data_IF_285398498577
#
_entry.id   IF_285398498577
#
_cell.length_a   1.000
_cell.length_b   1.000
_cell.length_c   1.000
_cell.angle_alpha   90.00
_cell.angle_beta   90.00
_cell.angle_gamma   90.00
#
_symmetry.space_group_name_H-M   'P 1'
#
loop_
_entity.id
_entity.type
_entity.pdbx_description
1 polymer ?
#
# COMPACT_ATOMS: atom_id res chain seq x y z
N UNK A 1 8.91 -16.19 8.30
CA UNK A 1 8.48 -14.97 7.53
C UNK A 1 9.47 -14.42 7.02
N UNK A 2 8.73 -14.01 5.80
CA UNK A 2 9.46 -13.75 4.85
C UNK A 2 10.21 -12.45 5.54
N UNK A 3 11.30 -12.50 4.59
CA UNK A 3 12.66 -11.09 5.10
C UNK A 3 12.09 -10.00 4.06
N UNK A 4 11.81 -8.98 4.98
CA UNK A 4 11.45 -7.58 4.45
C UNK A 4 12.04 -7.45 2.92
N UNK A 5 11.93 -6.51 2.28
CA UNK A 5 12.14 -6.24 1.10
C UNK A 5 12.00 -4.52 0.72
N UNK A 6 12.44 -3.74 1.16
CA UNK A 6 12.55 -2.32 0.76
C UNK A 6 13.10 -2.02 -0.63
N UNK A 7 14.08 -2.59 -1.13
CA UNK A 7 14.27 -2.55 -2.34
C UNK A 7 12.24 -2.63 -2.95
N UNK A 8 12.31 -3.66 -2.97
CA UNK A 8 10.53 -4.16 -3.30
C UNK A 8 9.99 -2.56 -3.48
N UNK A 9 9.37 -2.62 -1.86
CA UNK A 9 8.71 -1.72 -1.03
C UNK A 9 8.63 -0.53 -2.28
N UNK A 10 10.33 0.15 -2.43
CA UNK A 10 10.41 1.38 -3.09
C UNK A 10 10.09 1.18 -4.50
N UNK A 11 10.43 0.12 -5.05
CA UNK A 11 9.76 -0.26 -6.92
C UNK A 11 8.37 -0.36 -6.85
N UNK A 12 7.55 -0.65 -5.47
CA UNK A 12 5.95 -1.02 -5.49
C UNK A 12 5.37 0.79 -5.30
N UNK A 13 6.76 1.15 -4.71
CA UNK A 13 5.53 2.67 -4.48
C UNK A 13 6.18 3.47 -5.44
N UNK A 14 6.80 3.70 -6.22
CA UNK A 14 7.25 4.28 -7.99
C UNK A 14 6.81 3.76 -8.41
N UNK A 15 5.85 2.35 -8.69
CA UNK A 15 4.95 2.09 -9.85
C UNK A 15 3.22 2.67 -9.74
N UNK A 16 3.39 2.73 -8.17
CA UNK A 16 1.88 3.07 -7.81
C UNK A 16 1.69 4.45 -8.27
N UNK A 17 2.77 5.50 -7.82
CA UNK A 17 3.18 6.57 -7.90
C UNK A 17 2.90 6.96 -9.70
N UNK A 18 3.68 6.39 -10.32
CA UNK A 18 3.50 6.33 -11.55
C UNK A 18 1.98 6.38 -13.04
N UNK A 19 1.38 5.18 -12.55
CA UNK A 19 0.22 4.80 -12.66
C UNK A 19 -0.91 5.15 -12.29
N UNK A 20 -0.54 6.42 -11.15
CA UNK A 20 -1.75 7.00 -10.50
C UNK A 20 -1.31 8.54 -10.77
N UNK A 21 -0.44 8.84 -11.55
CA UNK A 21 -0.50 10.27 -12.13
C UNK A 21 0.67 10.81 -12.20
N UNK A 22 1.85 10.28 -11.41
CA UNK A 22 2.80 10.40 -11.10
C UNK A 22 3.25 11.09 -9.35
N UNK A 23 1.69 10.80 -8.66
CA UNK A 23 1.88 11.32 -7.28
C UNK A 23 0.93 10.49 -6.08
N UNK A 24 0.95 10.00 -5.23
CA UNK A 24 0.30 10.33 -4.61
C UNK A 24 -0.22 10.38 -3.26
N UNK A 25 -1.08 10.76 -2.97
CA UNK A 25 -1.83 12.31 -1.91
C UNK A 25 -2.70 11.30 -0.90
N UNK A 26 -1.47 11.47 -0.20
CA UNK A 26 -1.95 11.29 1.53
C UNK A 26 -1.40 9.32 1.75
N UNK A 27 -0.68 9.73 3.33
CA UNK A 27 0.02 8.84 3.89
C UNK A 27 -1.00 7.34 4.16
N UNK A 28 -2.14 8.16 4.33
CA UNK A 28 -3.46 6.87 4.53
C UNK A 28 -3.44 5.70 3.16
N UNK A 29 -3.60 7.01 2.15
CA UNK A 29 -3.87 6.08 1.05
C UNK A 29 -2.71 5.60 0.66
N UNK A 30 -1.49 6.04 0.59
CA UNK A 30 -0.47 5.22 0.36
C UNK A 30 -0.51 3.71 1.20
N UNK A 31 -0.02 3.77 2.60
CA UNK A 31 -0.41 2.48 3.46
C UNK A 31 -1.30 1.49 3.20
N UNK A 32 -2.99 2.07 2.71
CA UNK A 32 -3.71 1.12 1.95
C UNK A 32 -3.57 0.47 0.96
N UNK A 33 -2.64 1.56 0.23
CA UNK A 33 -2.44 0.99 -1.48
C UNK A 33 -1.23 -0.55 -1.10
N UNK A 34 -0.27 0.10 -0.21
CA UNK A 34 0.22 -1.13 0.03
C UNK A 34 -0.14 -2.52 0.74
N UNK A 35 -0.76 -2.34 2.07
CA UNK A 35 -1.47 -3.32 2.67
C UNK A 35 -2.33 -4.01 1.29
N UNK A 36 -3.01 -3.65 0.55
CA UNK A 36 -3.92 -4.18 -0.89
C UNK A 36 -2.84 -5.47 -1.71
N UNK A 37 -1.84 -4.30 -2.18
CA UNK A 37 -0.73 -5.08 -3.19
C UNK A 37 -0.70 -6.62 -1.87
N UNK A 38 0.24 -6.36 -0.58
CA UNK A 38 0.36 -7.23 0.00
C UNK A 38 -0.65 -8.90 0.15
N UNK A 39 -1.36 -8.19 1.00
CA UNK A 39 -2.52 -9.54 1.08
C UNK A 39 -3.08 -10.12 -0.11
N UNK A 40 -3.49 -9.27 -1.09
CA UNK A 40 -3.84 -9.75 -2.00
C UNK A 40 -2.88 -10.47 -2.83
N UNK A 41 -1.47 -10.37 -3.02
CA UNK A 41 -0.19 -11.48 -3.50
C UNK A 41 -0.77 -12.27 -2.63
N UNK A 42 -0.37 -12.17 -0.85
CA UNK A 42 -0.64 -13.23 -0.36
C UNK A 42 -1.48 -14.47 -0.37
N UNK A 43 -3.09 -13.62 -0.45
CA UNK A 43 -4.20 -14.51 -0.66
C UNK A 43 -3.87 -15.56 -2.14
N UNK A 44 -3.21 -14.97 -2.82
CA UNK A 44 -3.03 -15.75 -4.00
C UNK A 44 -2.16 -16.71 -4.00
N UNK A 45 -1.08 -16.43 -3.49
CA UNK A 45 0.37 -16.68 -3.66
C UNK A 45 0.76 -17.84 -2.29
N UNK A 46 0.51 -17.08 -0.70
CA UNK A 46 0.91 -17.96 0.23
C UNK A 46 2.10 -17.19 0.40
N UNK A 47 2.74 -16.00 -0.35
CA UNK A 47 3.60 -15.56 -0.15
C UNK A 47 3.54 -13.88 -0.11
N UNK A 48 4.20 -12.97 1.21
CA UNK A 48 4.55 -11.64 1.07
C UNK A 48 5.05 -11.13 -0.19
N UNK A 49 5.11 -10.33 -1.02
CA UNK A 49 5.47 -9.75 -2.46
C UNK A 49 6.73 -8.66 -1.15
N UNK A 50 6.18 -7.94 -0.13
CA UNK A 50 7.03 -6.52 0.19
C UNK A 50 8.03 -7.82 1.30
N UNK A 51 7.38 -8.38 2.15
CA UNK A 51 7.84 -9.33 3.62
C UNK A 51 7.44 -7.94 4.62
N UNK A 52 6.94 -6.95 4.39
CA UNK A 52 6.62 -5.93 5.12
C UNK A 52 5.63 -6.30 6.71
N UNK A 53 5.73 -5.98 7.83
CA UNK A 53 5.12 -6.27 9.18
C UNK A 53 3.44 -5.36 8.80
N UNK A 54 1.87 -5.55 9.19
CA UNK A 54 1.59 -4.89 9.06
C UNK A 54 0.69 -4.58 10.51
N UNK A 55 0.43 -3.42 11.46
CA UNK A 55 -0.51 -3.42 12.38
C UNK A 55 -1.72 -2.73 12.20
N UNK A 56 -2.90 -3.45 12.82
CA UNK A 56 -3.90 -2.48 13.41
C UNK A 56 -4.18 -1.20 13.77
N UNK A 57 -3.91 -0.61 13.34
CA UNK A 57 -3.65 1.10 13.75
C UNK A 57 -5.09 1.33 13.68
N UNK A 58 -5.50 2.67 14.64
CA UNK A 58 -7.19 3.38 14.37
C UNK A 58 -7.54 3.61 13.16
N UNK A 59 -6.51 4.05 11.82
CA UNK A 59 -7.04 4.40 10.77
C UNK A 59 -6.91 3.13 9.59
N UNK A 60 -6.85 2.11 10.46
CA UNK A 60 -6.87 0.68 9.83
C UNK A 60 -5.29 -0.01 9.82
N UNK A 61 -5.10 -0.74 9.05
CA UNK A 61 -4.05 -1.96 8.67
C UNK A 61 -2.32 -0.67 8.19
N UNK A 62 -1.84 -0.55 9.09
CA UNK A 62 -0.17 0.13 8.48
C UNK A 62 0.69 -0.26 8.07
N UNK A 63 2.13 -0.66 7.37
CA UNK A 63 2.66 -1.18 7.00
C UNK A 63 3.94 -0.66 8.34
N UNK A 64 4.57 -0.84 9.09
CA UNK A 64 5.40 -0.62 9.89
C UNK A 64 6.48 -0.11 9.34
N UNK A 65 7.45 -0.53 8.32
CA UNK A 65 8.53 -0.10 7.55
C UNK A 65 8.20 1.35 6.32
N UNK A 66 6.80 1.62 6.20
CA UNK A 66 6.69 2.52 4.94
C UNK A 66 7.36 3.77 5.35
N UNK A 67 7.34 4.56 6.55
CA UNK A 67 8.08 5.66 6.74
C UNK A 67 9.31 5.71 6.91
N UNK A 68 9.90 5.08 7.62
CA UNK A 68 11.23 4.46 6.49
C UNK A 68 11.89 4.34 5.48
N UNK A 69 11.09 3.76 4.82
CA UNK A 69 11.62 3.35 3.24
C UNK A 69 11.12 4.86 2.46
N UNK A 70 10.13 5.69 3.20
CA UNK A 70 10.00 6.96 2.40
C UNK A 70 10.72 7.87 2.82
N UNK A 71 11.78 7.58 4.04
CA UNK A 71 12.83 8.35 4.40
C UNK A 71 13.78 8.13 3.48
N UNK A 72 14.04 7.17 3.21
CA UNK A 72 14.82 6.68 2.13
C UNK A 72 15.02 6.83 1.08
N UNK A 73 13.95 6.94 0.44
CA UNK A 73 13.43 7.47 -1.00
C UNK A 73 13.44 9.07 -1.29
N UNK A 74 13.91 9.58 -0.29
CA UNK A 74 13.87 10.99 -0.54
C UNK A 74 14.93 11.04 -0.53
N UNK A 75 15.93 10.80 0.77
CA UNK A 75 17.12 10.80 0.55
C UNK A 75 18.07 10.49 -0.78
N UNK A 76 17.68 9.43 -1.22
CA UNK A 76 17.99 9.27 -2.59
C UNK A 76 17.28 9.73 -3.65
N UNK A 77 16.75 10.94 -3.22
CA UNK A 77 16.05 11.83 -4.70
C UNK A 77 15.82 11.04 -5.38
N UNK A 78 14.56 10.00 -5.19
CA UNK A 78 13.64 9.54 -5.85
C UNK A 78 12.19 9.49 -5.87
N UNK A 79 11.71 10.39 -4.84
CA UNK A 79 10.74 11.06 -4.10
C UNK A 79 10.58 12.40 -3.69
N UNK A 80 9.76 13.11 -4.30
CA UNK A 80 10.02 14.64 -3.13
C UNK A 80 8.42 14.51 -2.52
N UNK A 81 8.65 15.31 -1.01
CA UNK A 81 7.22 15.18 0.02
C UNK A 81 7.12 16.28 -0.23
N UNK A 82 5.70 17.15 -0.24
CA UNK A 82 5.03 18.22 -0.61
C UNK A 82 4.17 18.49 0.42
N UNK A 83 3.79 19.19 0.93
CA UNK A 83 2.81 19.40 2.01
C UNK A 83 1.89 20.56 1.48
N UNK A 84 0.50 20.00 1.24
CA UNK A 84 -0.74 20.70 0.68
C UNK A 84 -1.80 20.88 1.49
N UNK A 85 -2.62 22.04 1.88
CA UNK A 85 -3.58 22.36 2.10
C UNK A 85 -4.76 22.12 1.43
N UNK A 86 -5.43 20.87 1.12
CA UNK A 86 -6.69 20.40 0.18
C UNK A 86 -8.05 21.04 0.34
N UNK A 87 -8.04 21.45 1.87
CA UNK A 87 -9.34 22.31 2.21
C UNK A 87 -8.72 23.02 3.59
N UNK A 88 -9.55 24.15 4.05
CA UNK A 88 -9.41 25.13 5.06
C UNK A 88 -9.20 24.61 6.56
N UNK A 89 -10.54 23.45 6.51
CA UNK A 89 -10.13 22.50 7.84
C UNK A 89 -10.11 21.47 8.07
N UNK A 90 -8.95 21.23 7.02
CA UNK A 90 -7.91 19.73 6.98
C UNK A 90 -6.58 20.05 7.48
N UNK A 91 -5.52 18.91 8.26
CA UNK A 91 -4.23 18.69 8.40
C UNK A 91 -3.65 19.22 6.89
N UNK A 92 -2.40 19.46 6.90
CA UNK A 92 -1.86 19.51 5.53
C UNK A 92 -1.29 17.95 5.12
N UNK A 93 -2.03 17.54 3.87
CA UNK A 93 -1.53 16.19 2.95
C UNK A 93 -0.22 16.06 2.92
N UNK A 94 0.27 15.25 3.10
CA UNK A 94 1.40 14.75 2.23
C UNK A 94 1.25 14.12 0.95
N UNK A 95 2.03 14.73 0.06
CA UNK A 95 2.14 14.02 -1.39
C UNK A 95 3.41 13.96 -2.02
N UNK A 96 3.60 12.74 -2.20
CA UNK A 96 4.28 11.97 -2.56
C UNK A 96 4.77 11.56 -4.38
N UNK A 97 5.88 12.63 -4.89
CA UNK A 97 5.86 13.18 -5.96
C UNK A 97 6.82 12.18 -6.38
N UNK A 98 7.16 11.70 -7.76
CA UNK A 98 8.01 11.25 -8.40
C UNK A 98 8.86 11.68 -8.92
N UNK A 99 10.28 11.91 -8.98
CA UNK A 99 11.25 13.23 -9.55
C UNK A 99 11.47 12.44 -11.07
N UNK A 100 11.65 11.09 -11.47
CA UNK A 100 11.83 10.74 -12.78
C UNK A 100 10.63 9.06 -13.25
N UNK A 101 9.85 9.38 -14.35
CA UNK A 101 9.05 7.80 -14.17
C UNK A 101 10.35 6.82 -14.54
N UNK A 102 10.15 6.16 -13.63
CA UNK A 102 10.91 4.82 -13.71
C UNK A 102 10.39 3.33 -14.20
N UNK A 103 10.25 3.41 -15.32
CA UNK A 103 9.17 2.30 -16.07
C UNK A 103 10.13 0.87 -15.63
N UNK A 104 9.38 0.47 -15.09
CA UNK A 104 10.07 -1.38 -13.99
C UNK A 104 8.99 -1.78 -14.73
N UNK A 105 9.70 -2.87 -15.44
CA UNK A 105 8.92 -4.50 -15.47
C UNK A 105 8.94 -5.29 -14.37
N UNK A 106 7.89 -5.68 -13.74
CA UNK A 106 7.72 -6.93 -12.59
C UNK A 106 7.45 -7.88 -13.16
N UNK A 107 7.88 -9.41 -12.22
CA UNK A 107 7.31 -10.31 -12.91
C UNK A 107 5.51 -10.87 -13.21
N UNK A 108 5.03 -11.39 -14.10
CA UNK A 108 4.03 -11.42 -14.93
C UNK A 108 3.00 -11.63 -13.12
N UNK A 109 3.03 -12.38 -12.05
CA UNK A 109 2.26 -12.67 -11.43
C UNK A 109 2.53 -11.43 -10.23
N UNK A 110 3.28 -10.58 -10.17
CA UNK A 110 3.45 -9.60 -9.33
C UNK A 110 2.96 -8.35 -9.89
N UNK A 111 3.18 -8.15 -11.53
CA UNK A 111 2.64 -6.75 -12.07
C UNK A 111 0.73 -7.13 -12.21
N UNK A 112 0.47 -8.65 -11.74
CA UNK A 112 -1.05 -9.03 -12.21
C UNK A 112 -1.58 -8.16 -11.23
N UNK A 113 -0.95 -8.11 -9.87
CA UNK A 113 -1.48 -8.13 -8.77
C UNK A 113 -1.43 -6.10 -8.22
N UNK A 114 -0.21 -5.86 -8.92
CA UNK A 114 -0.17 -4.51 -9.10
C UNK A 114 -1.57 -3.57 -9.74
N UNK A 115 -1.69 -3.92 -11.32
CA UNK A 115 -2.35 -3.51 -12.15
C UNK A 115 -3.68 -3.82 -11.41
N UNK A 116 -4.44 -5.02 -10.55
CA UNK A 116 -5.85 -5.47 -10.21
C UNK A 116 -5.97 -4.08 -8.82
N UNK A 117 -4.87 -4.20 -7.91
CA UNK A 117 -4.83 -3.26 -6.96
C UNK A 117 -5.03 -1.59 -7.30
N UNK A 118 -4.64 -1.33 -8.47
CA UNK A 118 -4.43 0.03 -8.86
C UNK A 118 -5.88 0.23 -9.63
N UNK A 119 -6.32 -1.03 -10.24
CA UNK A 119 -7.89 -0.66 -10.74
C UNK A 119 -9.07 -0.68 -9.88
N UNK A 120 -8.60 -1.04 -8.81
CA UNK A 120 -9.55 -1.69 -8.12
C UNK A 120 -9.55 -0.31 -6.98
N UNK A 121 -8.69 -0.03 -6.60
CA UNK A 121 -8.48 0.93 -5.63
C UNK A 121 -7.70 2.23 -5.54
N UNK A 122 -7.00 2.83 -6.91
CA UNK A 122 -6.56 3.40 -7.08
C UNK A 122 -6.73 4.98 -6.91
N UNK A 123 -8.24 4.77 -7.39
CA UNK A 123 -9.30 5.93 -7.87
C UNK A 123 -9.75 6.74 -6.43
N UNK A 124 -10.06 5.97 -5.29
CA UNK A 124 -10.29 5.39 -4.17
C UNK A 124 -9.40 6.94 -3.00
N UNK A 125 -10.24 7.25 -2.11
CA UNK A 125 -9.75 8.32 -1.23
C UNK A 125 -8.98 7.73 -0.24
N UNK A 126 -8.30 8.18 0.50
CA UNK A 126 -7.84 7.63 1.56
C UNK A 126 -9.07 7.01 2.51
N UNK A 127 -10.19 7.92 2.73
CA UNK A 127 -11.12 7.35 3.75
C UNK A 127 -12.36 6.21 3.15
N UNK A 128 -12.27 6.42 2.06
CA UNK A 128 -13.01 5.37 1.20
C UNK A 128 -12.05 3.80 1.12
N UNK A 129 -10.46 4.06 1.25
CA UNK A 129 -9.98 2.93 1.66
C UNK A 129 -9.52 2.55 3.53
N UNK A 130 -10.04 3.63 4.13
CA UNK A 130 -10.05 3.00 5.63
C UNK A 130 -11.14 2.46 5.77
N UNK A 131 -12.62 2.86 4.93
CA UNK A 131 -14.04 2.32 5.43
C UNK A 131 -13.85 0.98 4.65
N UNK A 132 -13.19 0.91 3.80
CA UNK A 132 -13.05 -1.16 3.27
C UNK A 132 -12.19 -1.85 3.93
N UNK A 133 -10.83 -0.65 4.64
CA UNK A 133 -10.34 -1.85 5.37
C UNK A 133 -10.38 -2.36 6.89
N UNK A 134 -11.65 -1.35 7.01
CA UNK A 134 -12.33 -1.78 8.64
C UNK A 134 -12.91 -2.90 8.35
N UNK A 135 -13.15 -3.23 7.55
CA UNK A 135 -14.59 -4.20 6.98
C UNK A 135 -13.66 -5.37 6.71
N UNK A 136 -12.85 -5.66 6.41
CA UNK A 136 -11.86 -6.66 5.94
C UNK A 136 -11.58 -7.37 7.32
N UNK A 137 -11.40 -8.93 7.21
CA UNK A 137 -11.11 -9.93 7.87
C UNK A 137 -10.11 -9.95 9.09
N UNK A 138 -8.74 -9.65 8.31
CA UNK A 138 -7.39 -8.82 8.64
C UNK A 138 -7.46 -8.00 9.88
N UNK A 139 -8.24 -7.16 9.53
CA UNK A 139 -8.11 -5.55 10.83
C UNK A 139 -8.98 -6.20 11.52
N UNK A 140 -10.48 -6.61 11.35
CA UNK A 140 -11.15 -6.94 12.34
C UNK A 140 -10.82 -7.99 13.18
N UNK A 141 -9.94 -9.13 12.32
CA UNK A 141 -9.55 -10.51 13.71
C UNK A 141 -8.22 -9.77 14.20
N UNK A 142 -7.70 -8.46 14.47
CA UNK A 142 -6.69 -8.61 15.05
C UNK A 142 -6.90 -7.61 16.40
N UNK A 143 -6.27 -7.48 17.33
CA UNK A 143 -6.82 -6.62 18.15
C UNK A 143 -5.90 -5.29 17.97
N UNK A 144 -6.27 -4.26 19.06
CA UNK A 144 -5.65 -2.90 18.53
C UNK A 144 -4.01 -2.82 18.80
N UNK A 145 -3.21 -2.18 17.62
CA UNK A 145 -2.05 -1.81 17.13
C UNK A 145 -0.79 -3.21 17.21
N UNK A 146 -1.84 -4.32 17.51
CA UNK A 146 -0.94 -5.54 17.27
C UNK A 146 -0.74 -5.88 15.69
N UNK A 147 0.04 -6.84 15.27
CA UNK A 147 0.72 -7.26 14.17
C UNK A 147 -0.54 -8.53 13.39
N UNK A 148 -0.75 -8.02 12.27
CA UNK A 148 -2.23 -8.52 11.50
C UNK A 148 -0.66 -9.59 10.55
N UNK A 149 -1.81 -10.74 11.37
CA UNK A 149 -1.33 -12.29 10.77
C UNK A 149 -1.68 -12.04 9.02
N UNK A 150 -0.72 -12.69 8.58
CA UNK A 150 -1.27 -12.46 6.93
C UNK A 150 -1.88 -13.86 6.73
N UNK A 151 -2.30 -14.92 7.31
CA UNK A 151 -2.93 -15.77 7.05
C UNK A 151 -4.44 -15.36 7.56
N UNK A 152 -4.98 -14.14 8.04
CA UNK A 152 -6.48 -13.26 7.54
C UNK A 152 -7.01 -13.32 6.56
N UNK A 153 -5.53 -12.51 5.28
CA UNK A 153 -5.82 -13.00 3.95
C UNK A 153 -6.91 -13.74 3.08
N UNK A 154 -6.97 -15.48 3.50
CA UNK A 154 -7.77 -16.15 3.35
C UNK A 154 -9.48 -15.66 3.67
N UNK A 155 -9.54 -14.77 4.64
CA UNK A 155 -10.67 -14.29 5.05
C UNK A 155 -11.37 -13.28 4.64
N UNK A 156 -10.36 -12.47 3.49
CA UNK A 156 -11.21 -11.76 2.63
C UNK A 156 -11.86 -11.61 1.87
N UNK A 157 -12.24 -12.94 1.69
CA UNK A 157 -13.34 -13.29 -0.01
C UNK A 157 -13.31 -12.14 -1.20
N UNK A 158 -11.99 -12.15 -1.55
CA UNK A 158 -11.84 -11.23 -2.53
C UNK A 158 -12.01 -11.53 -3.63
N UNK A 159 -12.31 -12.49 -3.79
CA UNK A 159 -12.35 -12.95 -5.69
C UNK A 159 -11.52 -13.45 -6.46
N UNK A 160 -10.08 -13.13 -5.79
CA UNK A 160 -8.88 -12.79 -6.16
C UNK A 160 -8.59 -13.95 -7.43
N UNK A 161 -9.28 -14.98 -7.71
CA UNK A 161 -9.56 -16.37 -8.32
C UNK A 161 -10.45 -16.13 -9.11
N UNK A 162 -10.96 -15.21 -9.59
CA UNK A 162 -12.52 -14.72 -10.02
C UNK A 162 -11.91 -13.70 -11.57
N UNK A 163 -11.17 -12.69 -10.74
CA UNK A 163 -10.86 -11.54 -11.06
C UNK A 163 -9.75 -11.06 -12.36
N UNK A 164 -9.18 -12.27 -12.01
CA UNK A 164 -8.20 -13.18 -12.85
C UNK A 164 -7.58 -13.40 -14.30
#
# INVERSE_FOLDING_TARGET
MAKISKKKIKEIILYLAEKLGGEIRGKKKLAKLLYFIDFDFYEKFQKSLTGDTYKALPMGPFPINMEKVLADMVSEKKIVVKLEKERADYNLTEIYKINKIAVKNFPKEEQLILDRVILKYGHLSGKQLEDLTHAEAPYIGTAPNQEIAYELAFYRGTGIDEDA
#
